data_IF_967037470078
#
_entry.id   IF_967037470078
#
_cell.length_a   1.000
_cell.length_b   1.000
_cell.length_c   1.000
_cell.angle_alpha   90.00
_cell.angle_beta   90.00
_cell.angle_gamma   90.00
#
_symmetry.space_group_name_H-M   'P 1'
#
loop_
_entity.id
_entity.type
_entity.pdbx_description
1 polymer ?
#
# COMPACT_ATOMS: atom_id res chain seq x y z
N UNK A 1 21.32 9.35 -3.80
CA UNK A 1 21.46 7.70 -4.06
C UNK A 1 20.25 6.40 -3.48
N UNK A 2 19.74 5.89 -4.85
CA UNK A 2 19.09 4.63 -4.14
C UNK A 2 19.82 3.46 -3.38
N UNK A 3 19.30 3.63 -2.21
CA UNK A 3 19.89 2.73 -1.07
C UNK A 3 19.02 1.65 -1.19
N UNK A 4 17.70 1.13 -1.66
CA UNK A 4 16.94 -0.18 -1.64
C UNK A 4 16.48 -0.38 -3.03
N UNK A 5 17.05 -1.61 -3.43
CA UNK A 5 16.16 -1.70 -4.49
C UNK A 5 14.87 -1.78 -4.26
N UNK A 6 14.42 -2.45 -3.18
CA UNK A 6 12.75 -2.55 -2.89
C UNK A 6 12.36 -2.35 -1.57
N UNK A 7 11.37 -1.07 -1.39
CA UNK A 7 11.23 -0.82 0.56
C UNK A 7 9.61 -1.68 0.30
N UNK A 8 9.43 -2.74 1.13
CA UNK A 8 8.13 -3.44 1.63
C UNK A 8 7.11 -2.17 2.79
N UNK A 9 6.07 -1.94 2.64
CA UNK A 9 5.42 -1.15 3.50
C UNK A 9 4.06 -1.59 3.81
N UNK A 10 4.00 -2.21 5.19
CA UNK A 10 3.23 -2.82 6.06
C UNK A 10 2.33 -1.94 6.74
N UNK A 11 1.27 -1.45 6.28
CA UNK A 11 0.18 -0.01 7.29
C UNK A 11 -0.56 -1.71 8.63
N UNK A 12 -0.24 -1.23 9.83
CA UNK A 12 -0.13 -1.78 10.64
C UNK A 12 -1.07 -0.84 12.29
N UNK A 13 -1.74 -1.90 12.96
CA UNK A 13 -2.30 -1.77 14.11
C UNK A 13 -2.80 -2.98 14.73
N UNK A 14 -2.09 -3.43 15.96
CA UNK A 14 -2.79 -4.38 16.90
C UNK A 14 -3.04 -5.48 16.05
N UNK A 15 -1.76 -6.07 15.49
CA UNK A 15 -2.07 -7.55 14.42
C UNK A 15 -0.64 -8.20 15.13
N UNK A 16 -0.42 -8.31 16.54
CA UNK A 16 1.15 -8.50 16.68
C UNK A 16 1.05 -10.28 16.40
N UNK A 17 0.14 -11.07 16.67
CA UNK A 17 0.54 -12.29 16.11
C UNK A 17 0.63 -12.83 14.21
N UNK A 18 0.04 -11.72 13.47
CA UNK A 18 0.08 -11.69 12.12
C UNK A 18 1.53 -11.55 11.71
N UNK A 19 1.29 -10.43 12.50
CA UNK A 19 3.32 -9.77 12.41
C UNK A 19 4.50 -10.60 12.82
N UNK A 20 4.09 -11.25 13.92
CA UNK A 20 5.06 -12.28 14.12
C UNK A 20 5.35 -13.58 13.29
N UNK A 21 3.99 -13.67 13.01
CA UNK A 21 4.29 -14.88 11.69
C UNK A 21 4.85 -14.51 10.57
N UNK A 22 4.28 -13.05 10.01
CA UNK A 22 5.29 -12.39 8.77
C UNK A 22 6.50 -12.74 8.59
N UNK A 23 7.09 -11.77 10.16
CA UNK A 23 8.62 -11.73 10.31
C UNK A 23 9.33 -13.15 10.39
N UNK A 24 8.37 -14.02 10.78
CA UNK A 24 9.07 -15.39 10.89
C UNK A 24 9.14 -16.01 9.25
N UNK A 25 8.12 -16.12 8.71
CA UNK A 25 8.10 -16.87 7.43
C UNK A 25 8.56 -16.05 6.26
N UNK A 26 7.73 -14.89 6.19
CA UNK A 26 8.15 -13.81 4.86
C UNK A 26 9.49 -13.49 4.96
N UNK A 27 10.24 -12.56 5.88
CA UNK A 27 11.32 -12.19 5.91
C UNK A 27 12.38 -12.88 5.06
N UNK A 28 12.69 -14.22 5.44
CA UNK A 28 13.57 -15.20 4.89
C UNK A 28 13.29 -14.94 3.34
N UNK A 29 11.92 -15.08 2.95
CA UNK A 29 11.97 -15.21 1.31
C UNK A 29 12.21 -13.94 0.89
N UNK A 30 12.03 -12.98 1.69
CA UNK A 30 12.63 -11.08 0.91
C UNK A 30 14.11 -11.30 0.83
N UNK A 31 14.66 -11.97 1.84
CA UNK A 31 16.18 -12.13 2.25
C UNK A 31 16.98 -13.28 0.36
N UNK A 32 16.20 -14.09 0.49
CA UNK A 32 16.49 -15.15 -0.54
C UNK A 32 16.78 -14.11 -1.89
N UNK A 33 14.92 -13.27 -2.40
CA UNK A 33 14.90 -12.92 -3.53
C UNK A 33 14.81 -11.68 -4.06
N UNK A 34 14.76 -10.55 -2.25
CA UNK A 34 14.96 -9.36 -3.11
C UNK A 34 15.69 -8.61 -2.60
N UNK A 35 17.12 -9.23 -1.97
CA UNK A 35 18.20 -8.15 -1.57
C UNK A 35 18.77 -7.08 -3.03
N UNK A 36 19.01 -5.67 -2.54
CA UNK A 36 18.77 -5.26 -0.69
C UNK A 36 17.47 -4.72 -0.84
N UNK A 37 16.51 -4.87 0.18
CA UNK A 37 15.19 -4.78 0.55
C UNK A 37 15.22 -3.84 2.00
N UNK A 38 14.47 -3.14 2.48
CA UNK A 38 13.73 -2.29 3.71
C UNK A 38 12.33 -3.06 3.62
N UNK A 39 12.00 -3.39 5.13
CA UNK A 39 10.71 -3.79 5.39
C UNK A 39 10.28 -2.69 6.55
N UNK A 40 9.78 -2.05 6.46
CA UNK A 40 8.98 -0.74 6.78
C UNK A 40 7.41 -1.31 7.19
N UNK A 41 7.30 -1.55 8.19
CA UNK A 41 5.85 -1.49 9.67
C UNK A 41 5.74 0.12 10.35
N UNK A 42 4.66 0.50 9.35
CA UNK A 42 4.13 1.56 9.72
C UNK A 42 2.93 1.59 10.33
N UNK A 43 3.26 1.73 12.02
CA UNK A 43 2.02 1.72 12.85
C UNK A 43 1.22 3.19 13.14
N UNK A 44 0.04 2.83 12.94
CA UNK A 44 -1.00 3.86 13.73
C UNK A 44 -1.17 3.64 14.99
N UNK A 45 -0.92 4.74 15.60
CA UNK A 45 -1.52 5.48 17.30
C UNK A 45 -2.87 5.17 17.41
N UNK A 46 -3.64 4.84 18.49
CA UNK A 46 -4.63 4.95 19.05
C UNK A 46 -6.14 5.87 18.72
N UNK A 47 -7.25 5.79 18.46
CA UNK A 47 -8.13 7.20 18.97
C UNK A 47 -8.34 7.49 17.57
N UNK A 48 -8.23 7.21 16.67
CA UNK A 48 -8.62 7.44 15.20
C UNK A 48 -9.34 6.05 14.55
N UNK A 49 -10.32 6.26 13.38
CA UNK A 49 -10.59 5.21 12.54
C UNK A 49 -8.63 4.75 11.76
N UNK A 50 -8.90 3.25 11.49
CA UNK A 50 -7.52 3.19 10.46
C UNK A 50 -7.77 3.80 9.52
N UNK A 51 -6.43 4.23 9.11
CA UNK A 51 -6.25 4.66 7.84
C UNK A 51 -5.20 4.27 6.86
N UNK A 52 -5.06 3.10 6.43
CA UNK A 52 -4.64 1.76 5.82
C UNK A 52 -3.80 3.32 4.43
N UNK A 53 -4.41 4.01 3.43
CA UNK A 53 -3.78 4.87 2.66
C UNK A 53 -2.77 6.19 3.17
N UNK A 54 -3.13 6.49 4.27
CA UNK A 54 -2.11 7.53 4.97
C UNK A 54 -1.12 6.57 5.60
N UNK A 55 -1.10 5.78 6.23
CA UNK A 55 0.23 4.53 6.60
C UNK A 55 1.56 4.00 5.02
N UNK A 56 -0.01 4.03 4.26
CA UNK A 56 1.24 3.63 2.82
C UNK A 56 2.15 4.77 2.56
N UNK A 57 1.32 6.21 2.32
CA UNK A 57 1.85 7.28 2.04
C UNK A 57 3.07 7.56 2.99
N UNK A 58 3.00 7.66 3.98
CA UNK A 58 4.00 7.64 4.85
C UNK A 58 5.51 7.10 4.84
N UNK A 59 4.93 5.31 4.63
CA UNK A 59 6.46 4.81 3.96
C UNK A 59 6.99 5.34 3.14
N UNK A 60 5.70 5.71 2.04
CA UNK A 60 6.26 6.38 0.24
C UNK A 60 7.46 7.23 0.84
N UNK A 61 7.01 8.22 1.78
CA UNK A 61 7.57 9.83 1.99
C UNK A 61 8.78 9.69 2.79
N UNK A 62 9.22 8.34 3.46
CA UNK A 62 9.66 8.01 4.81
C UNK A 62 10.97 7.82 3.68
N UNK A 63 10.74 7.03 3.08
CA UNK A 63 11.76 6.12 1.80
C UNK A 63 11.93 6.81 0.53
N UNK A 64 11.38 8.61 0.45
CA UNK A 64 11.53 8.86 -0.85
C UNK A 64 13.16 9.04 -1.35
N UNK A 65 12.93 8.88 -2.77
CA UNK A 65 14.61 8.87 -3.07
C UNK A 65 15.57 7.68 -2.70
N UNK A 66 15.13 7.28 -1.58
CA UNK A 66 16.30 5.94 -1.20
C UNK A 66 15.67 4.41 -1.89
N UNK A 67 14.60 4.49 -2.38
CA UNK A 67 14.09 2.99 -2.78
C UNK A 67 13.66 2.84 -5.01
N UNK A 68 14.04 2.23 -5.17
CA UNK A 68 13.61 1.67 -6.73
C UNK A 68 12.03 1.71 -6.72
N UNK A 69 11.48 0.51 -6.32
CA UNK A 69 9.98 0.31 -6.23
C UNK A 69 9.67 0.46 -4.57
N UNK A 70 8.66 0.03 -4.53
CA UNK A 70 7.83 0.18 -3.21
C UNK A 70 6.46 -0.78 -3.32
N UNK A 71 6.26 -1.62 -2.55
CA UNK A 71 5.28 -2.51 -2.19
C UNK A 71 4.09 -1.96 -0.92
N UNK A 72 2.93 -1.91 -1.39
CA UNK A 72 2.65 -2.45 -0.57
C UNK A 72 2.33 -3.82 0.02
N UNK A 73 1.80 -3.65 1.01
CA UNK A 73 1.91 -4.99 1.57
C UNK A 73 0.97 -5.32 2.65
N UNK A 74 -0.03 -5.89 2.75
CA UNK A 74 -1.26 -6.29 4.07
C UNK A 74 -0.33 -7.66 5.30
N UNK A 75 -0.27 -7.77 5.91
CA UNK A 75 0.14 -8.38 7.28
C UNK A 75 -0.24 -9.92 7.35
N UNK A 76 -1.91 -9.88 6.98
CA UNK A 76 -2.59 -11.27 6.65
C UNK A 76 -2.14 -11.99 5.72
N UNK A 77 -1.80 -11.84 4.37
CA UNK A 77 -1.12 -12.06 3.21
C UNK A 77 0.26 -12.56 3.43
N UNK A 78 0.37 -14.00 3.60
CA UNK A 78 1.61 -14.70 3.83
C UNK A 78 2.09 -15.05 2.37
N UNK A 79 2.90 -14.85 1.52
CA UNK A 79 3.59 -15.20 -0.01
C UNK A 79 4.38 -16.38 0.19
N UNK A 80 4.19 -17.48 -0.50
CA UNK A 80 5.16 -18.65 -0.81
C UNK A 80 6.36 -18.24 -1.39
N UNK A 81 7.00 -19.20 -1.20
CA UNK A 81 9.01 -19.15 -2.10
C UNK A 81 8.58 -18.87 -3.75
N UNK A 82 7.29 -19.37 -4.49
CA UNK A 82 6.98 -19.06 -5.68
C UNK A 82 6.81 -17.94 -6.19
N UNK A 83 5.58 -17.34 -5.50
CA UNK A 83 5.37 -16.23 -5.80
C UNK A 83 6.33 -14.97 -5.19
N UNK A 84 7.11 -15.49 -4.31
CA UNK A 84 7.85 -14.16 -4.44
C UNK A 84 9.25 -14.04 -4.94
N UNK A 85 9.62 -15.86 -5.63
CA UNK A 85 10.89 -15.62 -6.89
C UNK A 85 10.47 -15.29 -8.14
N UNK A 86 8.88 -15.42 -8.33
CA UNK A 86 8.54 -15.03 -9.97
C UNK A 86 7.70 -14.20 -10.17
N UNK A 87 6.81 -13.27 -9.34
CA UNK A 87 6.18 -12.12 -8.98
C UNK A 87 6.56 -11.18 -8.22
N UNK A 88 7.27 -10.98 -7.34
CA UNK A 88 7.56 -9.82 -6.98
C UNK A 88 8.66 -9.67 -7.47
N UNK A 89 9.61 -10.18 -8.22
CA UNK A 89 10.68 -9.73 -9.06
C UNK A 89 10.72 -9.42 -10.28
N UNK A 90 9.24 -9.58 -10.54
CA UNK A 90 8.90 -8.12 -11.87
C UNK A 90 9.22 -7.15 -11.69
N UNK A 91 9.33 -6.49 -12.53
CA UNK A 91 9.89 -4.85 -12.76
C UNK A 91 9.27 -4.39 -14.51
N UNK A 92 8.27 -4.44 -15.40
CA UNK A 92 7.81 -4.50 -16.61
C UNK A 92 6.93 -3.40 -16.61
N UNK A 93 6.07 -3.01 -15.39
CA UNK A 93 5.14 -1.90 -15.49
C UNK A 93 5.20 -1.20 -14.48
N UNK A 94 4.79 0.12 -14.55
CA UNK A 94 4.43 1.48 -13.27
C UNK A 94 4.20 0.47 -12.02
N UNK A 95 2.72 -0.33 -12.20
CA UNK A 95 2.38 -1.02 -11.20
C UNK A 95 2.10 -2.82 -11.29
N UNK A 96 2.68 -3.62 -10.54
CA UNK A 96 2.50 -4.88 -10.91
C UNK A 96 1.26 -5.45 -9.27
N UNK A 97 0.34 -5.63 -9.87
CA UNK A 97 -0.71 -6.96 -9.11
C UNK A 97 -0.30 -7.98 -8.97
N UNK A 98 -0.07 -7.74 -7.18
CA UNK A 98 0.67 -9.46 -7.01
C UNK A 98 -0.95 -9.35 -6.43
N UNK A 99 -1.59 -9.48 -5.39
CA UNK A 99 -2.90 -9.84 -4.93
C UNK A 99 -3.73 -8.90 -4.61
N UNK A 100 -4.79 -9.00 -5.31
CA UNK A 100 -5.40 -7.70 -5.28
C UNK A 100 -7.11 -8.66 -4.94
N UNK A 101 -7.94 -7.52 -4.12
CA UNK A 101 -9.22 -7.79 -3.61
C UNK A 101 -10.33 -8.08 -4.86
N UNK A 102 -10.16 -7.21 -6.06
CA UNK A 102 -11.20 -7.63 -7.32
C UNK A 102 -10.28 -6.83 -8.11
N UNK A 103 -10.66 -6.83 -9.73
CA UNK A 103 -10.42 -5.77 -10.96
C UNK A 103 -9.70 -4.31 -11.40
N UNK A 104 -10.49 -3.85 -10.07
CA UNK A 104 -10.47 -2.48 -10.48
C UNK A 104 -9.87 -2.20 -9.11
N UNK A 105 -9.08 -2.62 -8.46
CA UNK A 105 -8.41 -2.55 -7.41
C UNK A 105 -6.76 -2.71 -7.17
N UNK A 106 -6.13 -1.54 -6.43
CA UNK A 106 -4.31 -1.50 -6.25
C UNK A 106 -4.22 -1.77 -4.77
N UNK A 107 -5.34 -2.74 -4.11
CA UNK A 107 -5.24 -3.55 -2.63
C UNK A 107 -4.39 -4.04 -2.23
N UNK A 108 -4.51 -4.96 -1.20
CA UNK A 108 -3.41 -5.79 -1.08
C UNK A 108 -2.12 -5.53 -1.12
N UNK A 109 -2.05 -6.55 -2.17
CA UNK A 109 -0.15 -6.49 -2.49
C UNK A 109 -0.10 -6.14 -3.63
N UNK A 110 1.11 -4.88 -4.10
CA UNK A 110 1.15 -3.90 -5.18
C UNK A 110 2.87 -3.79 -5.16
N UNK A 111 3.56 -4.01 -6.25
CA UNK A 111 4.04 -3.40 -6.11
C UNK A 111 4.59 -1.84 -7.66
N UNK A 112 5.02 -1.20 -7.11
CA UNK A 112 5.06 0.35 -7.53
C UNK A 112 6.28 0.89 -8.01
N UNK A 113 6.89 1.11 -9.00
CA UNK A 113 7.58 2.24 -9.51
C UNK A 113 7.70 3.13 -8.63
N UNK A 114 8.84 3.56 -7.84
CA UNK A 114 9.25 4.88 -7.40
C UNK A 114 8.20 5.92 -7.90
N UNK A 115 8.85 6.22 -9.21
CA UNK A 115 8.41 7.79 -10.35
C UNK A 115 6.72 7.44 -9.91
N UNK A 116 6.41 6.43 -10.13
CA UNK A 116 4.92 6.12 -10.52
C UNK A 116 4.01 6.66 -9.66
N UNK A 117 3.96 5.86 -8.35
CA UNK A 117 3.58 6.65 -6.87
C UNK A 117 3.63 7.97 -6.72
N UNK A 118 4.75 8.46 -6.54
CA UNK A 118 4.93 9.99 -6.49
C UNK A 118 4.23 10.92 -7.55
N UNK A 119 4.00 10.33 -9.21
CA UNK A 119 3.51 10.84 -10.29
C UNK A 119 1.98 11.15 -10.12
N UNK A 120 1.51 10.11 -9.26
CA UNK A 120 0.18 10.18 -9.14
C UNK A 120 -0.56 10.72 -7.60
N UNK A 121 0.89 10.97 -6.92
CA UNK A 121 0.23 11.50 -5.51
C UNK A 121 -0.24 10.49 -4.55
N UNK A 122 0.16 9.54 -4.64
CA UNK A 122 -0.09 8.05 -3.52
C UNK A 122 -1.49 8.28 -3.31
N UNK A 123 -2.41 7.85 -1.94
CA UNK A 123 -3.36 7.28 -1.68
C UNK A 123 -4.27 8.39 -1.59
N UNK A 124 -5.39 8.73 -1.57
CA UNK A 124 -5.88 10.13 -0.61
C UNK A 124 -5.90 10.13 0.32
N UNK A 125 -5.84 10.98 1.11
CA UNK A 125 -5.62 10.91 2.96
C UNK A 125 -7.33 11.03 3.69
N UNK A 126 -7.91 11.51 2.85
CA UNK A 126 -9.41 11.58 3.57
C UNK A 126 -10.36 10.12 3.49
N UNK A 127 -9.51 8.82 3.66
CA UNK A 127 -10.36 7.43 3.11
C UNK A 127 -10.12 6.89 4.74
N UNK A 128 -10.64 7.04 5.56
CA UNK A 128 -11.00 6.18 7.09
C UNK A 128 -11.53 5.44 6.93
N UNK A 129 -11.40 4.31 8.00
CA UNK A 129 -11.75 2.76 8.00
C UNK A 129 -11.73 1.98 6.71
N UNK A 130 -12.57 0.59 7.13
CA UNK A 130 -12.13 0.10 5.83
C UNK A 130 -12.69 0.27 4.73
N UNK A 131 -11.96 0.18 3.06
CA UNK A 131 -12.30 -0.05 1.82
C UNK A 131 -11.92 1.62 1.13
N UNK A 132 -12.35 1.26 -0.60
CA UNK A 132 -12.26 2.71 -1.57
C UNK A 132 -10.91 3.17 -1.85
N UNK A 133 -9.98 2.99 -0.67
CA UNK A 133 -8.57 3.76 -0.80
C UNK A 133 -7.43 2.79 -1.96
N UNK A 134 -7.72 1.40 -1.71
CA UNK A 134 -7.32 0.73 -2.93
C UNK A 134 -8.12 0.75 -4.66
N UNK A 135 -9.67 1.19 -4.70
CA UNK A 135 -9.78 1.35 -5.91
C UNK A 135 -9.82 3.12 -6.08
N UNK A 136 -9.35 4.14 -5.27
CA UNK A 136 -9.10 5.26 -5.31
C UNK A 136 -7.58 5.30 -6.18
N UNK A 137 -7.30 4.44 -5.79
CA UNK A 137 -6.00 4.38 -6.22
C UNK A 137 -5.43 3.86 -7.79
N UNK A 138 -6.63 2.74 -7.73
CA UNK A 138 -6.52 2.14 -9.15
C UNK A 138 -6.72 3.63 -10.66
N UNK A 139 -7.87 4.11 -9.86
CA UNK A 139 -8.38 5.16 -10.73
C UNK A 139 -7.34 6.17 -11.04
N UNK A 140 -6.19 6.73 -9.77
CA UNK A 140 -5.47 7.71 -10.04
C UNK A 140 -4.17 7.02 -11.29
N UNK A 141 -3.82 5.77 -10.82
CA UNK A 141 -3.30 4.97 -12.21
C UNK A 141 -3.69 5.04 -13.23
N UNK A 142 -4.62 5.21 -13.37
CA UNK A 142 -5.69 4.76 -15.10
C UNK A 142 -5.80 6.48 -15.64
N UNK A 143 -6.12 7.57 -14.70
CA UNK A 143 -6.57 9.14 -15.24
C UNK A 143 -4.52 9.10 -15.69
N UNK A 144 -3.76 9.12 -15.01
CA UNK A 144 -2.57 9.44 -15.01
C UNK A 144 -1.92 8.47 -16.09
N UNK A 145 -2.50 7.72 -17.01
CA UNK A 145 -1.84 6.87 -17.77
C UNK A 145 -0.83 6.09 -17.72
N UNK A 146 -0.42 5.50 -16.09
CA UNK A 146 0.31 4.52 -15.71
C UNK A 146 -0.05 3.04 -16.45
N UNK A 147 1.22 2.51 -16.77
CA UNK A 147 0.86 1.11 -16.86
C UNK A 147 0.76 0.14 -15.47
N UNK A 148 -0.48 -0.82 -15.88
CA UNK A 148 -1.15 -1.63 -14.71
C UNK A 148 -1.01 -2.86 -15.17
N UNK A 149 -0.16 -3.88 -14.41
CA UNK A 149 0.03 -5.30 -15.32
C UNK A 149 -1.17 -5.66 -15.06
N UNK A 150 -1.44 -7.45 -16.11
CA UNK A 150 -2.49 -8.48 -15.37
C UNK A 150 -2.24 -8.66 -14.01
N UNK A 151 -3.29 -9.37 -13.69
CA UNK A 151 -3.85 -9.72 -12.20
C UNK A 151 -2.73 -11.38 -12.10
N UNK A 152 -2.06 -11.18 -11.39
CA UNK A 152 -1.38 -12.04 -10.32
C UNK A 152 -1.45 -13.05 -9.35
N UNK A 153 -2.86 -12.89 -8.76
CA UNK A 153 -3.47 -13.47 -7.72
C UNK A 153 -4.05 -14.61 -7.95
N UNK A 154 -3.11 -15.16 -7.78
CA UNK A 154 -3.39 -17.06 -7.07
C UNK A 154 -2.99 -17.49 -5.87
N UNK A 155 -4.51 -18.01 -5.31
CA UNK A 155 -4.80 -18.24 -4.14
C UNK A 155 -3.97 -19.32 -3.76
N UNK A 156 -3.59 -20.45 -4.83
CA UNK A 156 -2.37 -20.89 -3.92
C UNK A 156 -1.06 -20.30 -3.81
N UNK A 157 -0.66 -19.33 -4.11
CA UNK A 157 0.54 -18.57 -3.55
C UNK A 157 0.52 -17.82 -2.33
N UNK A 158 -0.53 -17.84 -1.85
CA UNK A 158 -0.53 -16.85 -0.71
C UNK A 158 -1.43 -17.75 0.50
N UNK A 159 -0.74 -17.75 1.52
CA UNK A 159 -1.47 -17.95 2.88
C UNK A 159 -1.94 -17.20 3.66
N UNK A 160 -3.51 -16.49 3.27
CA UNK A 160 -4.24 -15.52 4.05
C UNK A 160 -4.56 -16.03 5.53
N UNK A 161 -3.98 -15.04 6.72
CA UNK A 161 -4.04 -15.20 8.13
C UNK A 161 -5.95 -14.76 8.04
N UNK A 162 -6.53 -15.44 9.27
CA UNK A 162 -8.09 -14.95 9.66
C UNK A 162 -8.23 -13.87 10.26
N UNK A 163 -9.08 -12.87 9.94
CA UNK A 163 -9.26 -11.74 10.99
C UNK A 163 -10.66 -11.62 10.82
N UNK A 164 -11.11 -10.80 12.09
CA UNK A 164 -12.44 -10.29 11.93
C UNK A 164 -12.54 -9.07 11.38
N UNK A 165 -12.88 -9.13 9.90
CA UNK A 165 -13.34 -8.12 9.14
C UNK A 165 -14.56 -7.02 9.84
N UNK A 166 -13.77 -5.54 9.21
CA UNK A 166 -13.97 -4.55 9.59
C UNK A 166 -15.13 -4.13 8.68
N UNK A 167 -16.19 -4.70 8.06
CA UNK A 167 -17.53 -4.43 7.33
C UNK A 167 -18.25 -3.73 8.07
N UNK A 168 -18.44 -3.26 9.43
CA UNK A 168 -19.60 -2.89 9.81
C UNK A 168 -19.21 -1.59 9.95
N UNK A 169 -18.00 -0.87 9.19
CA UNK A 169 -17.63 0.42 9.38
C UNK A 169 -17.94 1.18 7.65
N UNK A 170 -18.47 0.31 6.90
CA UNK A 170 -19.38 0.92 5.66
C UNK A 170 -20.48 1.57 6.06
N UNK A 171 -20.74 2.69 5.89
CA UNK A 171 -21.79 3.11 6.77
C UNK A 171 -22.45 4.72 5.38
N UNK A 172 -23.10 5.15 5.62
CA UNK A 172 -23.72 6.12 4.53
C UNK A 172 -22.97 7.04 4.43
N UNK A 173 -21.66 7.64 5.27
CA UNK A 173 -20.43 8.63 4.98
C UNK A 173 -19.40 7.85 4.02
N UNK A 174 -19.14 6.93 4.31
CA UNK A 174 -18.57 5.92 3.25
C UNK A 174 -18.95 6.03 2.06
N UNK A 175 -20.43 5.61 1.69
CA UNK A 175 -21.02 5.66 0.36
C UNK A 175 -21.23 6.86 0.03
N UNK A 176 -20.73 8.02 0.39
CA UNK A 176 -20.90 9.17 -0.28
C UNK A 176 -19.66 9.50 -0.54
N UNK A 177 -18.86 8.98 -0.14
CA UNK A 177 -17.01 9.05 -0.71
C UNK A 177 -17.13 8.23 -1.74
N UNK A 178 -17.58 7.04 -2.20
CA UNK A 178 -17.37 6.15 -2.93
C UNK A 178 -18.17 6.93 -4.36
N UNK A 179 -19.30 7.65 -3.60
CA UNK A 179 -19.91 7.87 -5.00
C UNK A 179 -19.54 9.37 -5.70
N UNK A 180 -18.94 10.09 -4.85
CA UNK A 180 -18.24 11.25 -5.09
C UNK A 180 -17.14 10.48 -5.52
N UNK A 181 -15.95 9.70 -5.52
CA UNK A 181 -14.85 9.21 -6.18
C UNK A 181 -14.97 8.74 -7.75
N UNK A 182 -16.40 7.93 -8.00
CA UNK A 182 -16.79 7.67 -8.76
C UNK A 182 -17.35 8.59 -9.68
N UNK A 183 -17.92 9.28 -9.72
CA UNK A 183 -18.40 10.88 -10.22
C UNK A 183 -16.98 11.18 -10.55
N UNK A 184 -15.97 11.66 -10.21
CA UNK A 184 -15.07 12.09 -10.49
C UNK A 184 -14.02 11.59 -11.55
N UNK A 185 -14.45 10.22 -11.42
CA UNK A 185 -13.62 9.60 -12.23
C UNK A 185 -14.16 9.09 -13.57
N UNK A 186 -15.41 8.85 -13.78
CA UNK A 186 -16.10 9.03 -15.06
C UNK A 186 -16.49 9.75 -15.26
N UNK A 187 -16.57 11.33 -14.72
CA UNK A 187 -16.28 12.50 -15.91
C UNK A 187 -15.50 12.56 -16.94
N UNK A 188 -16.02 13.05 -18.11
CA UNK A 188 -14.88 13.04 -19.25
C UNK A 188 -14.14 14.98 -19.08
N UNK A 189 -13.83 15.07 -18.00
CA UNK A 189 -13.04 16.38 -17.71
C UNK A 189 -11.66 15.90 -16.81
N UNK A 190 -10.34 15.79 -17.70
CA UNK A 190 -9.19 15.41 -17.16
C UNK A 190 -8.28 16.87 -16.03
N UNK A 191 -8.83 18.13 -16.21
CA UNK A 191 -8.74 19.42 -15.46
C UNK A 191 -9.22 18.82 -14.36
N UNK A 192 -10.54 18.66 -14.12
CA UNK A 192 -11.23 18.26 -12.70
C UNK A 192 -10.64 16.80 -11.80
N UNK A 193 -10.29 15.91 -12.87
CA UNK A 193 -9.63 14.63 -12.13
C UNK A 193 -8.24 14.95 -11.42
N UNK A 194 -7.86 15.77 -12.40
CA UNK A 194 -6.29 16.28 -11.84
C UNK A 194 -6.36 16.83 -10.51
N UNK A 195 -6.95 17.70 -10.63
CA UNK A 195 -7.13 18.57 -9.29
C UNK A 195 -7.73 17.84 -8.04
N UNK A 196 -8.48 17.16 -8.41
CA UNK A 196 -8.80 15.86 -7.63
C UNK A 196 -8.13 15.21 -6.68
N UNK A 197 -6.91 14.97 -7.92
CA UNK A 197 -5.73 13.87 -7.66
C UNK A 197 -4.92 14.64 -6.26
N UNK A 198 -4.81 15.53 -7.18
CA UNK A 198 -3.98 16.65 -6.65
C UNK A 198 -4.19 17.06 -5.12
N UNK A 199 -5.36 17.23 -4.75
CA UNK A 199 -6.15 18.13 -3.95
C UNK A 199 -5.98 17.02 -2.58
N UNK A 200 -5.76 16.00 -2.59
CA UNK A 200 -5.37 15.01 -1.22
C UNK A 200 -4.44 14.08 -1.60
N UNK A 201 -3.11 13.73 -0.71
CA UNK A 201 -2.31 12.66 -0.86
C UNK A 201 -0.76 13.21 -0.45
N UNK A 202 0.33 12.51 -1.26
CA UNK A 202 1.73 12.73 -0.68
C UNK A 202 2.38 14.36 -0.61
N UNK A 203 1.47 15.13 -1.25
CA UNK A 203 1.53 17.12 -0.97
C UNK A 203 0.83 17.23 -0.13
N UNK A 204 -0.13 16.73 0.51
CA UNK A 204 -1.25 16.93 1.48
C UNK A 204 -0.58 16.21 3.03
N UNK A 205 0.15 15.20 2.72
CA UNK A 205 0.38 14.43 3.72
C UNK A 205 0.95 15.01 5.25
N UNK A 206 0.49 14.88 6.18
CA UNK A 206 0.52 15.51 7.30
C UNK A 206 0.78 14.16 9.26
N UNK A 207 1.67 13.74 9.32
CA UNK A 207 1.76 13.22 10.59
C UNK A 207 2.80 13.65 11.72
N UNK A 208 3.17 12.66 12.37
CA UNK A 208 3.85 13.10 13.65
C UNK A 208 4.42 11.60 13.75
N UNK A 209 6.05 11.19 13.51
CA UNK A 209 6.46 10.10 14.22
C UNK A 209 6.67 10.32 15.73
N UNK A 210 5.96 9.42 16.24
CA UNK A 210 6.44 9.01 17.92
C UNK A 210 7.83 8.30 18.37
N UNK A 211 7.64 6.98 17.69
CA UNK A 211 9.05 6.16 17.90
C UNK A 211 9.24 5.41 16.81
N UNK A 212 10.55 5.11 16.06
CA UNK A 212 11.47 4.72 15.38
C UNK A 212 11.83 3.38 16.59
N UNK A 213 11.63 2.14 15.86
CA UNK A 213 12.19 0.83 16.48
C UNK A 213 13.05 -0.03 15.58
N UNK A 214 14.14 -0.38 15.91
CA UNK A 214 14.67 -1.39 14.41
C UNK A 214 14.83 -2.72 15.05
N UNK A 215 13.96 -3.46 14.30
CA UNK A 215 13.91 -4.59 14.48
C UNK A 215 15.14 -5.67 14.47
N UNK A 216 15.92 -5.33 13.00
CA UNK A 216 17.02 -5.69 12.37
C UNK A 216 17.53 -4.65 11.72
N UNK A 217 18.69 -5.18 10.62
CA UNK A 217 18.95 -4.31 9.72
C UNK A 217 18.00 -4.07 8.71
N UNK A 218 17.13 -4.86 8.25
CA UNK A 218 16.31 -4.80 7.11
C UNK A 218 14.59 -4.39 7.61
N UNK A 219 14.34 -4.30 8.65
CA UNK A 219 12.70 -4.38 9.16
C UNK A 219 13.23 -2.83 10.17
N UNK A 220 12.38 -2.18 9.99
CA UNK A 220 11.78 -1.38 11.10
C UNK A 220 10.32 -1.26 11.47
N UNK A 221 9.96 -0.42 12.65
CA UNK A 221 8.42 -0.05 13.01
C UNK A 221 8.92 1.54 12.96
N UNK A 222 7.85 2.09 12.18
CA UNK A 222 7.58 3.51 12.46
C UNK A 222 6.14 3.64 13.04
N UNK A 223 5.79 4.29 14.30
CA UNK A 223 4.64 4.55 15.16
C UNK A 223 4.87 6.12 14.75
N UNK A 224 2.87 6.11 14.59
CA UNK A 224 2.66 7.60 13.85
C UNK A 224 1.56 8.01 14.39
N UNK A 225 1.42 9.00 14.67
CA UNK A 225 -0.57 10.01 14.99
C UNK A 225 -0.12 10.75 14.00
N UNK A 226 -1.70 10.35 12.89
CA UNK A 226 -2.19 10.68 12.05
C UNK A 226 -3.53 11.61 12.18
#
# INVERSE_FOLDING_TARGET
>A
MVEFENVIIIPYRNRKEHLDLFIKDVIPLFEKYLKPFKLVIVEQDEGKLFNRGMLLNIGFNEYKDKSRFFFTHDVDTLPNDICVKKIYTKNDYDVIRISIPHNLSLGNICKFTSQSIFDINGFPNYIWGWGIEDRALYYRYSIMNKTISPDYTYNLFFNRLYHKSNIETYNNEKKKISDYENEVFNCNNKDKQYKHIMSSGLNTLEYKIISRETINENCEIIKVSI
#
